data_IF_997796801508
#
_entry.id   IF_997796801508
#
_cell.length_a   1.000
_cell.length_b   1.000
_cell.length_c   1.000
_cell.angle_alpha   90.00
_cell.angle_beta   90.00
_cell.angle_gamma   90.00
#
_symmetry.space_group_name_H-M   'P 1'
#
loop_
_entity.id
_entity.type
_entity.pdbx_description
1 polymer ?
2 polymer ?
3 water ?
#
# COMPACT_ATOMS: atom_id res chain seq x y z
N UNK A 2 -0.44 -17.61 9.41
CA UNK A 2 -0.38 -16.89 10.73
C UNK A 2 0.79 -15.90 10.75
N UNK A 3 0.51 -14.62 11.11
CA UNK A 3 1.50 -13.54 11.13
C UNK A 3 2.79 -13.89 11.89
N UNK A 4 3.94 -13.59 11.28
CA UNK A 4 5.22 -13.89 11.91
C UNK A 4 5.93 -12.62 12.39
N UNK A 5 6.59 -12.73 13.54
CA UNK A 5 7.29 -11.60 14.12
C UNK A 5 8.75 -11.74 13.76
N UNK A 6 9.38 -10.61 13.45
CA UNK A 6 10.79 -10.60 13.09
C UNK A 6 11.48 -9.39 13.71
N UNK A 7 12.69 -9.62 14.22
CA UNK A 7 13.53 -8.57 14.77
C UNK A 7 14.91 -8.62 14.09
N UNK A 8 15.23 -7.56 13.36
CA UNK A 8 16.54 -7.42 12.73
C UNK A 8 17.41 -6.42 13.50
N UNK A 9 18.63 -6.84 13.80
CA UNK A 9 19.58 -6.04 14.55
C UNK A 9 20.82 -5.75 13.70
N UNK A 10 21.08 -4.46 13.47
CA UNK A 10 22.28 -4.03 12.75
C UNK A 10 23.53 -4.14 13.62
N UNK A 11 24.69 -4.13 12.97
CA UNK A 11 25.99 -4.08 13.65
C UNK A 11 26.73 -2.77 13.34
N UNK A 12 26.01 -1.83 12.72
CA UNK A 12 26.51 -0.50 12.35
C UNK A 12 25.36 0.27 11.71
N UNK A 13 25.27 1.57 12.00
CA UNK A 13 24.17 2.40 11.50
C UNK A 13 24.26 2.62 9.98
N UNK A 14 25.43 2.30 9.43
CA UNK A 14 25.69 2.43 8.00
C UNK A 14 25.19 1.23 7.20
N UNK A 15 25.14 0.07 7.86
CA UNK A 15 24.67 -1.18 7.29
C UNK A 15 23.18 -1.13 6.93
N UNK A 16 22.79 -1.90 5.91
CA UNK A 16 21.39 -1.99 5.50
C UNK A 16 20.80 -3.29 6.05
N UNK A 17 19.47 -3.33 6.11
CA UNK A 17 18.76 -4.55 6.47
C UNK A 17 18.62 -5.49 5.29
N UNK A 18 18.67 -4.90 4.09
CA UNK A 18 18.52 -5.61 2.83
C UNK A 18 17.07 -5.75 2.38
N UNK A 19 16.27 -4.72 2.68
CA UNK A 19 14.82 -4.73 2.43
C UNK A 19 14.36 -3.60 1.49
N UNK A 20 13.66 -3.95 0.41
CA UNK A 20 13.03 -2.94 -0.44
C UNK A 20 11.52 -2.99 -0.23
N UNK A 21 10.93 -1.89 0.22
CA UNK A 21 9.48 -1.85 0.46
C UNK A 21 8.73 -0.97 -0.53
N UNK A 22 7.50 -1.36 -0.82
CA UNK A 22 6.61 -0.61 -1.69
C UNK A 22 5.21 -0.64 -1.10
N UNK A 23 4.42 0.40 -1.37
CA UNK A 23 3.01 0.43 -0.96
C UNK A 23 2.07 0.25 -2.17
N UNK A 24 0.96 -0.45 -1.92
CA UNK A 24 -0.06 -0.69 -2.92
C UNK A 24 -1.43 -0.29 -2.37
N UNK A 25 -2.17 0.51 -3.14
CA UNK A 25 -3.54 0.89 -2.83
C UNK A 25 -4.48 -0.20 -3.33
N UNK A 26 -5.32 -0.71 -2.43
CA UNK A 26 -6.25 -1.77 -2.79
C UNK A 26 -7.69 -1.34 -2.55
N UNK A 27 -8.62 -2.01 -3.23
CA UNK A 27 -10.04 -1.82 -2.98
C UNK A 27 -10.40 -2.64 -1.75
N UNK A 28 -10.69 -1.93 -0.66
CA UNK A 28 -10.99 -2.57 0.62
C UNK A 28 -12.44 -3.03 0.67
N UNK A 29 -13.34 -2.13 0.27
CA UNK A 29 -14.77 -2.41 0.32
C UNK A 29 -15.48 -1.58 -0.76
N UNK A 30 -16.47 -2.18 -1.41
CA UNK A 30 -17.34 -1.47 -2.35
C UNK A 30 -18.73 -1.37 -1.71
N UNK A 31 -19.29 -0.16 -1.70
CA UNK A 31 -20.62 0.07 -1.11
C UNK A 31 -21.68 -0.61 -1.96
N UNK A 32 -22.62 -1.28 -1.29
CA UNK A 32 -23.73 -1.94 -1.97
C UNK A 32 -24.46 -0.96 -2.88
N UNK A 33 -24.73 -1.42 -4.11
CA UNK A 33 -25.54 -0.67 -5.07
C UNK A 33 -24.99 0.73 -5.40
N UNK A 34 -23.72 0.94 -5.08
CA UNK A 34 -23.05 2.21 -5.35
C UNK A 34 -22.74 2.35 -6.84
N UNK A 35 -22.28 3.54 -7.21
CA UNK A 35 -21.85 3.82 -8.58
C UNK A 35 -20.78 2.82 -9.04
N UNK A 36 -19.82 2.52 -8.17
CA UNK A 36 -18.75 1.56 -8.45
C UNK A 36 -19.24 0.11 -8.59
N UNK A 37 -20.26 -0.25 -7.82
CA UNK A 37 -20.80 -1.60 -7.85
C UNK A 37 -21.65 -1.81 -9.10
N UNK A 38 -22.20 -0.72 -9.63
CA UNK A 38 -23.05 -0.75 -10.83
C UNK A 38 -22.23 -0.55 -12.11
N UNK A 39 -21.53 0.59 -12.20
CA UNK A 39 -20.84 1.00 -13.43
C UNK A 39 -19.40 0.48 -13.55
N UNK A 40 -19.09 -0.62 -12.88
CA UNK A 40 -17.70 -1.08 -12.85
C UNK A 40 -17.51 -2.58 -12.83
N UNK A 41 -16.36 -2.98 -13.39
CA UNK A 41 -15.86 -4.34 -13.32
C UNK A 41 -14.73 -4.25 -12.32
N UNK A 42 -15.12 -3.88 -11.11
CA UNK A 42 -14.19 -3.66 -10.01
C UNK A 42 -14.68 -4.51 -8.84
N UNK A 43 -13.76 -5.20 -8.18
CA UNK A 43 -14.13 -6.07 -7.07
C UNK A 43 -13.28 -5.79 -5.84
N UNK A 44 -13.82 -6.13 -4.68
CA UNK A 44 -13.10 -6.03 -3.42
C UNK A 44 -11.82 -6.86 -3.45
N UNK A 45 -10.74 -6.26 -2.97
CA UNK A 45 -9.44 -6.92 -2.97
C UNK A 45 -8.54 -6.61 -4.15
N UNK A 46 -9.10 -6.02 -5.21
CA UNK A 46 -8.30 -5.58 -6.37
C UNK A 46 -7.28 -4.54 -5.97
N UNK A 47 -6.11 -4.60 -6.59
CA UNK A 47 -5.09 -3.59 -6.38
C UNK A 47 -5.28 -2.49 -7.43
N UNK A 48 -5.10 -1.24 -7.01
CA UNK A 48 -5.17 -0.10 -7.91
C UNK A 48 -3.78 0.14 -8.49
N UNK A 49 -3.66 0.04 -9.81
CA UNK A 49 -2.38 0.25 -10.47
C UNK A 49 -2.18 1.69 -10.91
N UNK A 50 -3.28 2.36 -11.29
CA UNK A 50 -3.26 3.74 -11.81
C UNK A 50 -4.57 4.46 -11.47
N UNK A 51 -4.48 5.78 -11.26
CA UNK A 51 -5.66 6.63 -11.10
C UNK A 51 -5.50 7.83 -12.02
N UNK A 52 -6.44 8.00 -12.95
CA UNK A 52 -6.37 9.10 -13.91
C UNK A 52 -5.01 9.12 -14.64
N UNK A 53 -4.47 7.93 -14.90
CA UNK A 53 -3.24 7.79 -15.68
C UNK A 53 -1.96 7.82 -14.88
N UNK A 54 -2.07 8.11 -13.58
CA UNK A 54 -0.91 8.18 -12.71
C UNK A 54 -0.74 6.89 -11.91
N UNK A 55 0.41 6.23 -12.10
CA UNK A 55 0.80 5.04 -11.35
C UNK A 55 0.69 5.34 -9.86
N UNK A 56 0.00 4.46 -9.15
CA UNK A 56 -0.33 4.69 -7.75
C UNK A 56 0.56 3.90 -6.81
N UNK A 57 1.43 3.06 -7.37
CA UNK A 57 2.42 2.38 -6.57
C UNK A 57 3.24 3.40 -5.80
N UNK A 58 3.36 3.18 -4.50
CA UNK A 58 4.13 4.05 -3.61
C UNK A 58 3.47 5.41 -3.31
N UNK A 59 2.30 5.66 -3.88
CA UNK A 59 1.53 6.86 -3.57
C UNK A 59 0.78 6.66 -2.27
N UNK A 60 0.78 7.68 -1.43
CA UNK A 60 0.04 7.65 -0.18
C UNK A 60 -1.43 7.95 -0.46
N UNK A 61 -2.31 7.50 0.44
CA UNK A 61 -3.75 7.75 0.30
C UNK A 61 -4.09 9.25 0.16
N UNK A 62 -3.40 10.10 0.92
CA UNK A 62 -3.58 11.55 0.90
C UNK A 62 -3.26 12.20 -0.47
N UNK A 63 -2.27 11.65 -1.17
CA UNK A 63 -1.91 12.09 -2.51
C UNK A 63 -2.87 11.56 -3.57
N UNK A 64 -3.40 10.36 -3.34
CA UNK A 64 -4.41 9.78 -4.21
C UNK A 64 -5.72 10.56 -4.11
N UNK A 65 -6.06 11.00 -2.90
CA UNK A 65 -7.23 11.85 -2.66
C UNK A 65 -7.16 13.13 -3.49
N UNK A 66 -6.03 13.82 -3.41
CA UNK A 66 -5.77 15.02 -4.21
C UNK A 66 -5.88 14.75 -5.72
N UNK A 67 -5.31 13.63 -6.17
CA UNK A 67 -5.34 13.22 -7.57
C UNK A 67 -6.75 12.90 -8.06
N UNK A 68 -7.55 12.27 -7.19
CA UNK A 68 -8.93 11.91 -7.50
C UNK A 68 -9.84 13.14 -7.67
N UNK A 69 -9.59 14.18 -6.88
CA UNK A 69 -10.40 15.40 -6.86
C UNK A 69 -10.03 16.39 -7.94
N UNK A 70 -8.87 16.20 -8.55
CA UNK A 70 -8.41 17.05 -9.65
C UNK A 70 -9.33 16.87 -10.87
N UNK A 71 -9.98 15.72 -10.93
CA UNK A 71 -10.94 15.41 -11.98
C UNK A 71 -12.32 15.23 -11.35
N UNK A 72 -12.89 16.33 -10.87
CA UNK A 72 -14.22 16.33 -10.27
C UNK A 72 -15.27 15.75 -11.21
N UNK A 73 -15.92 14.68 -10.75
CA UNK A 73 -17.01 14.06 -11.50
C UNK A 73 -16.65 12.79 -12.23
N UNK A 74 -15.41 12.68 -12.70
CA UNK A 74 -14.96 11.50 -13.45
C UNK A 74 -13.76 10.82 -12.79
N UNK A 75 -13.82 9.49 -12.68
CA UNK A 75 -12.74 8.70 -12.10
C UNK A 75 -12.35 7.56 -13.02
N UNK A 76 -11.10 7.60 -13.47
CA UNK A 76 -10.52 6.55 -14.30
C UNK A 76 -9.49 5.75 -13.50
N UNK A 77 -9.61 4.42 -13.54
CA UNK A 77 -8.71 3.55 -12.79
C UNK A 77 -8.26 2.34 -13.59
N UNK A 78 -7.08 1.82 -13.21
CA UNK A 78 -6.63 0.53 -13.71
C UNK A 78 -6.38 -0.36 -12.49
N UNK A 79 -7.04 -1.52 -12.48
CA UNK A 79 -6.99 -2.44 -11.34
C UNK A 79 -6.61 -3.84 -11.77
N UNK A 80 -6.23 -4.66 -10.81
CA UNK A 80 -5.81 -6.03 -11.08
C UNK A 80 -6.31 -6.98 -9.99
N UNK A 81 -6.72 -8.17 -10.40
CA UNK A 81 -7.14 -9.22 -9.47
C UNK A 81 -5.97 -9.67 -8.59
N UNK B 2 -4.27 -10.14 -15.90
CA UNK B 2 -4.29 -8.95 -16.82
C UNK B 2 -5.15 -7.81 -16.24
N UNK B 3 -4.61 -6.57 -16.24
CA UNK B 3 -5.26 -5.35 -15.74
C UNK B 3 -6.67 -5.10 -16.30
N UNK B 4 -7.37 -4.12 -15.71
CA UNK B 4 -8.75 -3.76 -16.08
C UNK B 4 -8.97 -2.26 -15.91
N UNK B 5 -9.47 -1.61 -16.97
CA UNK B 5 -9.82 -0.19 -16.90
C UNK B 5 -11.22 -0.01 -16.32
N UNK B 6 -11.38 1.01 -15.48
CA UNK B 6 -12.65 1.35 -14.84
C UNK B 6 -12.91 2.86 -14.97
N UNK B 7 -14.13 3.22 -15.37
CA UNK B 7 -14.49 4.62 -15.54
C UNK B 7 -15.80 4.91 -14.82
N UNK B 8 -15.73 5.76 -13.80
CA UNK B 8 -16.91 6.08 -13.01
C UNK B 8 -17.23 7.57 -13.15
N UNK B 9 -18.48 7.86 -13.49
CA UNK B 9 -18.92 9.24 -13.68
C UNK B 9 -20.10 9.54 -12.75
N UNK B 10 -19.96 10.60 -11.95
CA UNK B 10 -21.01 11.01 -11.01
C UNK B 10 -22.21 11.67 -11.70
N UNK B 11 -23.39 11.46 -11.12
CA UNK B 11 -24.61 12.06 -11.64
C UNK B 11 -24.98 13.34 -10.88
N UNK B 12 -24.27 13.59 -9.76
CA UNK B 12 -24.48 14.77 -8.93
C UNK B 12 -23.20 15.09 -8.15
N UNK B 13 -23.04 16.35 -7.78
CA UNK B 13 -21.86 16.82 -7.05
C UNK B 13 -21.51 15.99 -5.79
N UNK B 14 -22.54 15.67 -5.00
CA UNK B 14 -22.35 15.05 -3.69
C UNK B 14 -22.55 13.53 -3.63
N UNK B 15 -22.78 12.92 -4.79
CA UNK B 15 -22.81 11.46 -4.91
C UNK B 15 -21.41 10.91 -4.63
N UNK B 16 -21.33 9.78 -3.94
CA UNK B 16 -20.04 9.12 -3.72
C UNK B 16 -19.75 8.08 -4.82
N UNK B 17 -18.48 7.68 -4.96
CA UNK B 17 -18.12 6.59 -5.86
C UNK B 17 -18.52 5.23 -5.29
N UNK B 18 -18.52 5.14 -3.96
CA UNK B 18 -18.87 3.91 -3.28
C UNK B 18 -17.66 3.05 -3.08
N UNK B 19 -16.51 3.69 -2.91
CA UNK B 19 -15.22 2.99 -2.88
C UNK B 19 -14.45 3.33 -1.62
N UNK B 20 -14.04 2.28 -0.90
CA UNK B 20 -13.18 2.41 0.28
C UNK B 20 -11.79 1.90 -0.07
N UNK B 21 -10.85 2.83 -0.21
CA UNK B 21 -9.49 2.51 -0.62
C UNK B 21 -8.61 2.43 0.61
N UNK B 22 -7.59 1.58 0.56
CA UNK B 22 -6.63 1.42 1.64
C UNK B 22 -5.25 1.05 1.07
N UNK B 23 -4.20 1.26 1.85
CA UNK B 23 -2.87 0.93 1.38
C UNK B 23 -2.18 -0.06 2.31
N UNK B 24 -1.32 -0.88 1.71
CA UNK B 24 -0.50 -1.85 2.44
C UNK B 24 0.92 -1.70 1.98
N UNK B 25 1.84 -1.89 2.92
CA UNK B 25 3.27 -1.94 2.62
C UNK B 25 3.66 -3.40 2.44
N UNK B 26 4.41 -3.68 1.37
CA UNK B 26 4.85 -5.04 1.12
C UNK B 26 6.34 -5.14 0.89
N UNK B 27 6.88 -6.32 1.18
CA UNK B 27 8.28 -6.64 0.93
C UNK B 27 8.46 -6.90 -0.56
N UNK B 28 9.02 -5.92 -1.25
CA UNK B 28 9.19 -5.98 -2.69
C UNK B 28 10.41 -6.79 -3.11
N UNK B 29 11.49 -6.70 -2.34
CA UNK B 29 12.72 -7.41 -2.67
C UNK B 29 13.61 -7.52 -1.45
N UNK B 30 14.26 -8.67 -1.33
CA UNK B 30 15.20 -8.95 -0.26
C UNK B 30 16.57 -9.10 -0.90
N UNK B 31 17.52 -8.28 -0.44
CA UNK B 31 18.88 -8.31 -0.98
C UNK B 31 19.55 -9.61 -0.60
N UNK B 32 20.25 -10.22 -1.56
CA UNK B 32 20.97 -11.48 -1.32
C UNK B 32 22.01 -11.35 -0.21
N UNK B 33 22.05 -12.35 0.67
CA UNK B 33 23.03 -12.42 1.76
C UNK B 33 22.91 -11.28 2.76
N UNK B 34 21.77 -10.57 2.71
CA UNK B 34 21.50 -9.46 3.61
C UNK B 34 21.12 -9.98 4.98
N UNK B 35 21.01 -9.05 5.92
CA UNK B 35 20.55 -9.35 7.26
C UNK B 35 19.19 -10.04 7.21
N UNK B 36 18.28 -9.45 6.44
CA UNK B 36 16.93 -10.00 6.27
C UNK B 36 16.95 -11.38 5.59
N UNK B 37 17.85 -11.56 4.63
CA UNK B 37 18.01 -12.83 3.93
C UNK B 37 18.49 -13.94 4.86
N UNK B 38 19.59 -13.71 5.56
CA UNK B 38 20.14 -14.69 6.53
C UNK B 38 19.21 -15.06 7.70
N UNK B 39 18.41 -14.10 8.16
CA UNK B 39 17.40 -14.32 9.21
C UNK B 39 16.37 -15.37 8.79
N UNK B 40 15.91 -15.31 7.54
CA UNK B 40 15.01 -16.33 7.00
C UNK B 40 13.51 -16.16 7.21
N UNK B 41 13.11 -15.29 8.13
CA UNK B 41 11.70 -15.15 8.49
C UNK B 41 10.85 -14.33 7.50
N UNK B 42 11.49 -13.38 6.82
CA UNK B 42 10.82 -12.52 5.86
C UNK B 42 10.98 -13.12 4.48
N UNK B 43 9.92 -13.05 3.69
CA UNK B 43 9.94 -13.52 2.31
C UNK B 43 9.42 -12.44 1.37
N UNK B 44 9.91 -12.46 0.14
CA UNK B 44 9.42 -11.53 -0.88
C UNK B 44 7.91 -11.70 -1.06
N UNK B 45 7.21 -10.58 -1.21
CA UNK B 45 5.75 -10.61 -1.35
C UNK B 45 5.03 -10.40 -0.04
N UNK B 46 5.69 -10.68 1.08
CA UNK B 46 5.07 -10.52 2.39
C UNK B 46 4.50 -9.13 2.54
N UNK B 47 3.38 -9.04 3.25
CA UNK B 47 2.77 -7.75 3.56
C UNK B 47 3.24 -7.44 4.96
N UNK B 48 3.44 -6.16 5.24
CA UNK B 48 3.91 -5.71 6.54
C UNK B 48 2.71 -5.21 7.36
N UNK B 49 2.42 -5.92 8.44
CA UNK B 49 1.30 -5.55 9.31
C UNK B 49 1.70 -4.47 10.31
N UNK B 50 2.92 -4.58 10.84
CA UNK B 50 3.42 -3.62 11.84
C UNK B 50 4.91 -3.35 11.70
N UNK B 51 5.31 -2.12 12.04
CA UNK B 51 6.72 -1.74 12.16
C UNK B 51 6.96 -1.05 13.50
N UNK B 52 7.79 -1.68 14.35
CA UNK B 52 8.09 -1.14 15.67
C UNK B 52 6.82 -0.87 16.50
N UNK B 53 5.94 -1.87 16.55
CA UNK B 53 4.68 -1.78 17.28
C UNK B 53 3.54 -0.96 16.66
N UNK B 54 3.82 -0.27 15.56
CA UNK B 54 2.81 0.58 14.91
C UNK B 54 2.27 -0.13 13.67
N UNK B 55 0.94 -0.11 13.52
CA UNK B 55 0.25 -0.70 12.38
C UNK B 55 0.51 0.15 11.13
N UNK B 56 0.82 -0.51 10.02
CA UNK B 56 1.29 0.20 8.82
C UNK B 56 0.26 0.28 7.68
N UNK B 57 -0.92 -0.29 7.89
CA UNK B 57 -2.02 -0.11 6.96
C UNK B 57 -2.34 1.38 6.86
N UNK B 58 -2.49 1.87 5.62
CA UNK B 58 -2.83 3.27 5.34
C UNK B 58 -1.71 4.25 5.68
N UNK B 59 -0.55 3.71 6.05
CA UNK B 59 0.61 4.54 6.33
C UNK B 59 1.43 4.75 5.06
N UNK B 60 1.83 6.00 4.85
CA UNK B 60 2.64 6.37 3.71
C UNK B 60 4.03 5.80 3.90
N UNK B 61 4.70 5.56 2.77
CA UNK B 61 6.05 5.02 2.76
C UNK B 61 6.99 6.01 3.44
N UNK B 62 6.72 7.30 3.24
CA UNK B 62 7.50 8.36 3.90
C UNK B 62 7.38 8.34 5.43
N UNK B 63 6.17 8.12 5.95
CA UNK B 63 5.96 7.99 7.39
C UNK B 63 6.55 6.72 7.96
N UNK B 64 6.55 5.65 7.16
CA UNK B 64 7.18 4.38 7.54
C UNK B 64 8.69 4.56 7.67
N UNK B 65 9.25 5.42 6.83
CA UNK B 65 10.68 5.72 6.86
C UNK B 65 11.10 6.30 8.21
N UNK B 66 10.31 7.25 8.71
CA UNK B 66 10.55 7.90 10.01
C UNK B 66 10.30 6.92 11.14
N UNK B 67 9.35 6.02 10.93
CA UNK B 67 9.03 4.98 11.89
C UNK B 67 10.18 3.96 12.04
N UNK B 68 10.90 3.70 10.95
CA UNK B 68 12.04 2.78 10.95
C UNK B 68 13.27 3.48 11.53
N UNK B 69 13.49 4.72 11.09
CA UNK B 69 14.62 5.55 11.54
C UNK B 69 14.61 5.88 13.03
N UNK B 70 13.43 5.79 13.65
CA UNK B 70 13.26 5.96 15.10
C UNK B 70 14.19 5.08 15.93
N UNK B 71 14.17 3.79 15.61
CA UNK B 71 14.95 2.79 16.32
C UNK B 71 16.21 2.50 15.52
N UNK B 72 17.31 3.13 15.92
CA UNK B 72 18.60 2.91 15.27
C UNK B 72 19.14 1.54 15.64
N UNK B 73 19.63 0.83 14.63
CA UNK B 73 20.23 -0.48 14.82
C UNK B 73 19.26 -1.63 15.05
N UNK B 74 18.01 -1.32 15.37
CA UNK B 74 17.02 -2.36 15.67
C UNK B 74 15.72 -2.11 14.90
N UNK B 75 15.22 -3.15 14.23
CA UNK B 75 13.95 -3.11 13.49
C UNK B 75 13.08 -4.32 13.83
N UNK B 76 11.94 -4.04 14.45
CA UNK B 76 10.94 -5.06 14.71
C UNK B 76 9.83 -4.95 13.66
N UNK B 77 9.30 -6.09 13.25
CA UNK B 77 8.23 -6.14 12.27
C UNK B 77 7.33 -7.35 12.46
N UNK B 78 6.11 -7.18 11.98
CA UNK B 78 5.15 -8.27 11.89
C UNK B 78 4.80 -8.38 10.40
N UNK B 79 5.08 -9.55 9.83
CA UNK B 79 4.77 -9.80 8.42
C UNK B 79 3.78 -10.95 8.25
N UNK B 80 3.20 -11.04 7.06
CA UNK B 80 2.22 -12.07 6.75
C UNK B 80 2.36 -12.46 5.28
N UNK B 81 2.48 -13.77 5.02
CA UNK B 81 2.52 -14.28 3.64
C UNK B 81 1.29 -13.79 2.88
N UNK B 82 1.51 -13.32 1.65
CA UNK B 82 0.41 -12.86 0.81
C UNK B 82 -0.11 -13.99 -0.09
N UNK C 1 -11.49 -4.46 7.88
CA UNK C 1 -11.60 -3.69 9.15
C UNK C 1 -11.63 -2.19 8.88
N UNK C 2 -12.82 -1.57 8.95
CA UNK C 2 -12.91 -0.13 8.67
C UNK C 2 -11.99 0.69 9.57
N UNK C 3 -11.07 1.43 8.95
CA UNK C 3 -10.21 2.34 9.68
C UNK C 3 -10.64 3.78 9.41
N UNK C 4 -10.42 4.68 10.39
CA UNK C 4 -10.65 6.12 10.18
C UNK C 4 -9.80 6.75 9.07
N UNK C 5 -8.63 6.18 8.81
CA UNK C 5 -7.70 6.72 7.81
C UNK C 5 -7.87 6.10 6.42
N UNK C 6 -8.84 5.20 6.28
CA UNK C 6 -9.22 4.67 4.96
C UNK C 6 -9.64 5.83 4.07
N UNK C 7 -9.51 5.67 2.76
CA UNK C 7 -9.95 6.70 1.84
C UNK C 7 -11.31 6.31 1.28
N UNK C 8 -12.34 7.05 1.69
CA UNK C 8 -13.70 6.84 1.20
C UNK C 8 -14.05 7.92 0.19
N UNK C 9 -14.36 7.49 -1.03
CA UNK C 9 -14.65 8.42 -2.11
C UNK C 9 -15.98 8.08 -2.76
N UNK D 1 9.06 -4.01 -10.77
CA UNK D 1 10.33 -3.32 -11.14
C UNK D 1 10.66 -2.20 -10.15
N UNK D 2 11.96 -1.93 -9.92
CA UNK D 2 12.44 -0.86 -9.04
C UNK D 2 11.85 0.51 -9.38
N UNK D 3 11.57 1.29 -8.34
CA UNK D 3 11.05 2.65 -8.49
C UNK D 3 11.84 3.58 -7.57
N UNK D 4 12.05 4.84 -7.99
CA UNK D 4 12.80 5.80 -7.16
C UNK D 4 12.24 5.95 -5.74
N UNK D 5 10.92 6.08 -5.64
CA UNK D 5 10.25 6.34 -4.37
C UNK D 5 10.00 5.07 -3.52
N UNK D 6 10.66 3.97 -3.90
CA UNK D 6 10.69 2.73 -3.10
C UNK D 6 11.40 3.06 -1.82
N UNK D 7 11.11 2.30 -0.77
CA UNK D 7 11.75 2.51 0.51
C UNK D 7 12.76 1.40 0.73
N UNK D 8 14.03 1.74 0.56
CA UNK D 8 15.14 0.81 0.77
C UNK D 8 15.78 1.05 2.13
N UNK D 9 15.88 0.00 2.93
CA UNK D 9 16.42 0.10 4.28
C UNK D 9 17.39 -1.05 4.54
#
# INVERSE_FOLDING_TARGET
>A
AKPTKVTLVKSAKNEEYGLRLASHIFVKEISQDSLAARDGNIQEGDVVLKINGTVTENMSLTDAKTLIERSKGKLKMVVQRDERATLLNVPD
>B
AKPTKVTLVKSAKNEEYGLRLASHIFVKEISQDSLAARDGNIQEGDVVLKINGTVTENMSLTDAKTLIERSKGKLKMVVQRDERATLLNVPD
>C
RPRPDDLEI
>D
RPRPDDLEI
#
